data_IF_517333614624
#
_entry.id   IF_517333614624
#
_cell.length_a   1.000
_cell.length_b   1.000
_cell.length_c   1.000
_cell.angle_alpha   90.00
_cell.angle_beta   90.00
_cell.angle_gamma   90.00
#
_symmetry.space_group_name_H-M   'P 1'
#
loop_
_entity.id
_entity.type
_entity.pdbx_description
1 polymer ?
#
# COMPACT_ATOMS: atom_id res chain seq x y z
N UNK A 1 -12.40 -6.14 -24.25
CA UNK A 1 -13.57 -5.63 -23.20
C UNK A 1 -12.15 -6.28 -21.81
N UNK A 2 -11.30 -7.33 -21.96
CA UNK A 2 -10.21 -7.98 -20.71
C UNK A 2 -9.15 -6.89 -20.59
N UNK A 3 -8.77 -6.35 -21.81
CA UNK A 3 -7.30 -5.77 -21.61
C UNK A 3 -7.85 -4.03 -21.02
N UNK A 4 -8.98 -3.89 -21.10
CA UNK A 4 -9.23 -2.13 -20.54
C UNK A 4 -9.93 -2.76 -19.11
N UNK A 5 -10.71 -3.09 -18.22
CA UNK A 5 -10.57 -3.88 -17.40
C UNK A 5 -9.06 -4.31 -16.92
N UNK A 6 -7.86 -4.73 -17.36
CA UNK A 6 -6.89 -4.74 -16.91
C UNK A 6 -6.02 -3.19 -16.85
N UNK A 7 -6.12 -2.30 -17.49
CA UNK A 7 -5.40 -1.36 -17.51
C UNK A 7 -6.13 -0.32 -16.28
N UNK A 8 -7.56 -0.44 -16.21
CA UNK A 8 -8.27 0.00 -14.53
C UNK A 8 -8.06 -0.51 -13.90
N UNK A 9 -7.57 -1.71 -13.48
CA UNK A 9 -7.33 -2.02 -11.92
C UNK A 9 -5.63 -1.74 -11.80
N UNK A 10 -4.96 -1.35 -12.83
CA UNK A 10 -3.23 -0.59 -12.94
C UNK A 10 -3.61 0.45 -12.17
N UNK A 11 -4.88 1.25 -12.79
CA UNK A 11 -4.48 2.63 -12.26
C UNK A 11 -5.09 2.82 -10.99
N UNK A 12 -6.13 1.78 -10.84
CA UNK A 12 -6.95 2.00 -9.58
C UNK A 12 -5.91 1.12 -8.67
N UNK A 13 -5.23 0.11 -8.78
CA UNK A 13 -3.93 -0.10 -7.98
C UNK A 13 -3.11 1.13 -7.26
N UNK A 14 -2.33 2.03 -8.53
CA UNK A 14 -1.47 2.76 -8.20
C UNK A 14 -2.19 4.22 -7.24
N UNK A 15 -3.25 4.17 -7.24
CA UNK A 15 -3.94 5.41 -6.52
C UNK A 15 -4.41 4.82 -5.33
N UNK A 16 -4.51 3.64 -5.22
CA UNK A 16 -4.36 2.63 -3.51
C UNK A 16 -2.86 2.98 -2.96
N UNK A 17 -1.69 2.46 -3.67
CA UNK A 17 -0.42 2.39 -3.04
C UNK A 17 -0.29 4.22 -3.11
N UNK A 18 -0.33 5.11 -3.59
CA UNK A 18 -0.43 6.63 -3.03
C UNK A 18 -1.11 6.87 -1.46
N UNK A 19 -2.53 6.38 -1.51
CA UNK A 19 -3.07 6.76 -0.72
C UNK A 19 -2.40 6.29 0.34
N UNK A 20 -2.49 4.68 0.16
CA UNK A 20 -1.83 3.92 1.48
C UNK A 20 -0.29 4.56 2.02
N UNK A 21 0.52 4.58 1.15
CA UNK A 21 1.56 5.28 1.45
C UNK A 21 1.39 7.01 2.22
N UNK A 22 0.85 7.92 1.69
CA UNK A 22 0.41 9.33 2.15
C UNK A 22 -0.44 8.97 3.64
N UNK A 23 -1.16 7.73 4.09
CA UNK A 23 -1.83 7.57 5.37
C UNK A 23 -0.81 7.30 6.59
N UNK A 24 0.06 6.01 5.85
CA UNK A 24 1.45 6.00 6.80
C UNK A 24 1.72 7.40 7.16
N UNK A 25 2.67 8.09 6.30
CA UNK A 25 3.27 9.31 6.95
C UNK A 25 2.73 9.91 7.83
N UNK A 26 1.12 9.95 7.22
CA UNK A 26 0.20 11.23 8.26
C UNK A 26 0.72 10.29 9.73
N UNK A 27 0.12 9.16 9.58
CA UNK A 27 0.20 8.72 11.14
C UNK A 27 1.38 8.62 11.69
N UNK A 28 2.47 8.75 10.86
CA UNK A 28 4.05 8.68 11.56
C UNK A 28 3.98 9.61 12.13
N UNK A 29 3.86 10.95 10.82
CA UNK A 29 4.17 12.19 11.54
C UNK A 29 3.25 12.56 13.12
N UNK A 30 2.11 12.28 13.15
CA UNK A 30 1.18 12.60 14.02
C UNK A 30 1.63 11.62 15.05
N UNK A 31 1.90 10.68 15.28
CA UNK A 31 2.65 9.87 16.09
C UNK A 31 3.77 10.29 16.88
N UNK A 32 4.81 11.22 15.40
CA UNK A 32 5.81 11.98 16.29
C UNK A 32 5.87 12.99 16.42
N UNK A 33 4.73 13.75 16.98
CA UNK A 33 4.12 14.94 17.35
C UNK A 33 3.58 15.00 18.73
N UNK A 34 3.08 13.60 18.74
CA UNK A 34 2.51 13.11 19.98
C UNK A 34 3.36 12.69 21.04
N UNK A 35 3.80 13.49 22.09
CA UNK A 35 5.11 13.03 22.86
C UNK A 35 4.35 11.81 23.51
N UNK A 36 3.18 11.85 23.88
CA UNK A 36 2.64 10.22 24.87
C UNK A 36 2.70 8.99 24.79
N UNK A 37 3.27 8.93 22.71
CA UNK A 37 3.15 7.92 22.23
C UNK A 37 4.95 7.67 21.83
N UNK A 38 5.53 8.09 22.33
CA UNK A 38 7.14 8.07 22.32
C UNK A 38 7.51 6.62 22.50
N UNK A 39 6.93 5.57 22.88
CA UNK A 39 7.06 3.76 23.07
C UNK A 39 6.37 3.23 22.36
N UNK A 40 5.49 3.69 21.22
CA UNK A 40 4.47 3.26 20.11
C UNK A 40 5.31 3.31 19.06
N UNK A 41 6.23 4.03 19.14
CA UNK A 41 7.03 4.61 17.55
C UNK A 41 8.17 3.70 17.18
N UNK A 42 8.74 2.74 18.12
CA UNK A 42 9.43 1.92 18.32
C UNK A 42 8.77 0.71 17.29
N UNK A 43 7.98 0.24 17.74
CA UNK A 43 6.85 -0.68 16.84
C UNK A 43 6.17 -0.70 15.91
N UNK A 44 5.59 0.86 15.78
CA UNK A 44 4.72 1.49 14.51
C UNK A 44 5.18 1.35 13.09
N UNK A 45 6.68 1.05 13.14
CA UNK A 45 7.89 1.01 12.01
C UNK A 45 7.57 0.01 11.28
N UNK A 46 7.94 -1.02 12.02
CA UNK A 46 7.95 -2.48 11.64
C UNK A 46 6.35 -3.24 11.34
N UNK A 47 5.50 -2.58 12.15
CA UNK A 47 3.77 -2.99 11.99
C UNK A 47 3.60 -2.59 10.62
N UNK A 48 3.69 -1.19 10.13
CA UNK A 48 3.67 -0.19 9.28
C UNK A 48 4.44 -0.59 7.90
N UNK A 49 5.99 -1.32 8.06
CA UNK A 49 6.17 -1.77 6.58
C UNK A 49 5.27 -3.02 6.55
N UNK A 50 5.31 -4.32 7.23
CA UNK A 50 4.69 -5.26 7.09
C UNK A 50 2.91 -5.43 6.79
N UNK A 51 2.54 -4.00 6.82
CA UNK A 51 0.99 -3.49 6.46
C UNK A 51 0.95 -3.25 5.22
N UNK A 52 1.85 -2.09 4.78
CA UNK A 52 2.33 -1.98 3.51
C UNK A 52 2.67 -3.13 2.26
N UNK A 53 3.28 -3.87 2.67
CA UNK A 53 3.60 -4.83 2.22
C UNK A 53 3.06 -5.74 1.78
N UNK A 54 2.05 -6.45 2.52
CA UNK A 54 1.10 -6.84 2.77
C UNK A 54 -0.22 -6.28 1.81
N UNK A 55 -0.51 -5.52 1.57
CA UNK A 55 -1.65 -4.28 1.43
C UNK A 55 -1.42 -4.45 -0.09
N UNK A 56 -0.11 -4.19 -0.30
CA UNK A 56 0.18 -3.44 -1.74
C UNK A 56 0.74 -5.46 -2.67
N UNK A 57 1.23 -6.24 -1.39
CA UNK A 57 1.62 -7.49 -2.61
C UNK A 57 0.42 -8.27 -3.10
N UNK A 58 -0.76 -7.56 -2.59
CA UNK A 58 -2.26 -8.63 -3.20
C UNK A 58 -2.29 -8.12 -5.05
N UNK A 59 -2.59 -6.50 -4.67
CA UNK A 59 -2.95 -6.37 -5.99
C UNK A 59 -1.90 -6.66 -6.98
N UNK A 60 -0.56 -6.17 -6.91
CA UNK A 60 0.77 -6.60 -7.79
C UNK A 60 0.73 -8.12 -8.14
N UNK A 61 0.46 -8.97 -7.23
CA UNK A 61 -0.02 -10.03 -7.36
C UNK A 61 -0.77 -10.87 -8.54
N UNK A 62 -2.11 -10.21 -8.21
CA UNK A 62 -3.27 -9.74 -9.49
C UNK A 62 -3.14 -9.49 -10.89
N UNK A 63 -2.38 -8.41 -10.35
CA UNK A 63 -2.01 -7.67 -12.00
C UNK A 63 -0.66 -8.50 -12.52
N UNK A 64 0.09 -9.27 -12.23
CA UNK A 64 1.10 -9.81 -12.61
C UNK A 64 0.44 -11.44 -13.03
N UNK A 65 -0.48 -12.04 -12.45
CA UNK A 65 -1.12 -12.90 -13.07
C UNK A 65 -2.08 -12.68 -14.29
N UNK A 66 -2.61 -11.87 -14.21
CA UNK A 66 -3.31 -11.25 -15.47
C UNK A 66 -2.67 -10.68 -16.40
N UNK A 67 -1.54 -10.32 -16.46
CA UNK A 67 -0.79 -10.06 -17.67
C UNK A 67 0.38 -11.12 -18.46
N UNK A 68 0.18 -12.28 -17.65
CA UNK A 68 0.29 -13.51 -18.44
C UNK A 68 -0.33 -14.31 -19.36
N UNK A 69 -2.02 -14.17 -18.83
CA UNK A 69 -2.92 -14.58 -19.95
C UNK A 69 -2.95 -13.84 -20.89
N UNK A 70 -2.35 -13.00 -21.30
CA UNK A 70 -2.54 -12.26 -22.30
C UNK A 70 -1.72 -12.47 -24.09
N UNK A 71 -1.12 -13.54 -24.01
CA UNK A 71 -0.65 -14.65 -24.87
C UNK A 71 -1.33 -15.37 -25.23
#
# INVERSE_FOLDING_TARGET
>A
MKVIKAIYNFLVGDMIILVGILLVVLLLALIANVAALSPLRVISGPILISRIYSSNFMPIHLSLQRGGEAC
#
